data_IF_723042449504
#
_entry.id   IF_723042449504
#
_cell.length_a   1.000
_cell.length_b   1.000
_cell.length_c   1.000
_cell.angle_alpha   90.00
_cell.angle_beta   90.00
_cell.angle_gamma   90.00
#
_symmetry.space_group_name_H-M   'P 1'
#
loop_
_entity.id
_entity.type
_entity.pdbx_description
1 polymer ?
#
# COMPACT_ATOMS: atom_id res chain seq x y z
N UNK A 1 -25.53 24.95 28.19
CA UNK A 1 -24.99 25.19 26.89
C UNK A 1 -25.00 23.82 26.55
N UNK A 2 -26.43 23.39 26.03
CA UNK A 2 -26.65 21.55 25.37
C UNK A 2 -26.02 21.89 24.25
N UNK A 3 -24.41 21.19 23.74
CA UNK A 3 -24.33 21.29 21.84
C UNK A 3 -25.28 20.34 21.53
N UNK A 4 -25.61 20.86 20.73
CA UNK A 4 -26.30 20.04 19.62
C UNK A 4 -25.67 18.83 18.58
N UNK A 5 -24.78 17.64 19.27
CA UNK A 5 -24.03 16.80 19.11
C UNK A 5 -24.13 16.37 17.80
N UNK A 6 -24.84 16.38 17.00
CA UNK A 6 -25.03 15.66 15.44
C UNK A 6 -24.58 17.02 14.59
N UNK A 7 -25.13 18.50 14.85
CA UNK A 7 -23.99 19.30 14.12
C UNK A 7 -22.78 19.59 14.68
N UNK A 8 -21.84 19.28 15.45
CA UNK A 8 -20.22 18.96 15.94
C UNK A 8 -20.12 18.23 15.30
N UNK A 9 -20.88 16.90 14.98
CA UNK A 9 -20.05 15.49 14.53
C UNK A 9 -20.39 15.99 12.80
N UNK A 10 -21.40 16.70 12.31
CA UNK A 10 -21.19 16.82 10.65
C UNK A 10 -19.58 17.70 10.43
N UNK A 11 -20.09 18.80 11.60
CA UNK A 11 -18.39 19.53 11.44
C UNK A 11 -17.11 18.98 11.36
N UNK A 12 -16.96 18.24 12.39
CA UNK A 12 -15.54 17.37 12.53
C UNK A 12 -15.91 16.56 11.59
N UNK A 13 -16.66 15.22 11.05
CA UNK A 13 -16.79 14.67 10.16
C UNK A 13 -15.74 14.90 8.91
N UNK A 14 -16.60 16.69 8.17
CA UNK A 14 -16.61 17.18 7.55
C UNK A 14 -15.09 18.12 6.98
N UNK A 15 -14.60 18.18 8.32
CA UNK A 15 -13.10 18.78 8.27
C UNK A 15 -12.06 17.85 8.65
N UNK A 16 -12.33 16.74 9.22
CA UNK A 16 -11.58 15.40 9.53
C UNK A 16 -11.44 14.83 7.83
N UNK A 17 -12.38 14.47 7.42
CA UNK A 17 -12.57 13.55 6.08
C UNK A 17 -12.02 15.10 4.74
N UNK A 18 -11.91 16.33 4.83
CA UNK A 18 -11.36 16.88 3.95
C UNK A 18 -9.46 16.67 4.23
N UNK A 19 -9.27 16.94 5.31
CA UNK A 19 -8.00 16.69 6.09
C UNK A 19 -7.51 15.66 5.76
N UNK A 20 -8.17 14.49 5.38
CA UNK A 20 -7.58 13.22 5.25
C UNK A 20 -7.83 12.62 3.80
N UNK A 21 -8.45 13.16 3.09
CA UNK A 21 -8.80 13.33 1.51
C UNK A 21 -7.54 13.37 0.76
N UNK A 22 -6.26 14.14 1.02
CA UNK A 22 -5.18 14.15 0.23
C UNK A 22 -4.14 12.43 0.67
N UNK A 23 -4.73 12.11 1.65
CA UNK A 23 -3.61 10.92 1.98
C UNK A 23 -4.34 10.00 1.58
N UNK A 24 -5.83 9.58 1.51
CA UNK A 24 -6.48 8.68 0.50
C UNK A 24 -6.00 8.48 -0.69
N UNK A 25 -5.88 9.97 -1.23
CA UNK A 25 -6.02 10.04 -2.74
C UNK A 25 -4.43 9.39 -2.88
N UNK A 26 -3.43 9.71 -2.38
CA UNK A 26 -2.13 9.01 -2.27
C UNK A 26 -2.14 7.41 -2.12
N UNK A 27 -2.68 7.29 -0.93
CA UNK A 27 -2.86 5.80 -0.49
C UNK A 27 -3.55 4.67 -1.49
N UNK A 28 -4.89 5.80 -2.28
CA UNK A 28 -5.76 5.03 -3.56
C UNK A 28 -4.85 5.16 -4.55
N UNK A 29 -3.96 6.00 -4.81
CA UNK A 29 -3.26 5.91 -6.48
C UNK A 29 -1.87 5.03 -6.22
N UNK A 30 -1.54 5.19 -4.88
CA UNK A 30 -0.07 3.94 -4.97
C UNK A 30 -0.21 2.65 -4.63
N UNK A 31 -1.70 2.47 -3.69
CA UNK A 31 -2.03 1.16 -4.00
C UNK A 31 -2.46 0.88 -5.30
N UNK A 32 -2.90 1.45 -5.95
CA UNK A 32 -3.49 0.66 -7.89
C UNK A 32 -2.24 0.21 -7.89
N UNK A 33 -1.21 1.24 -8.28
CA UNK A 33 -0.04 0.85 -8.70
C UNK A 33 0.90 0.09 -8.21
N UNK A 34 0.65 -0.32 -6.62
CA UNK A 34 1.46 -2.05 -6.31
C UNK A 34 0.41 -3.30 -6.38
N UNK A 35 -0.76 -2.91 -6.90
CA UNK A 35 -2.11 -4.15 -7.58
C UNK A 35 -0.90 -4.97 -8.74
N UNK A 36 -0.11 -4.24 -9.59
CA UNK A 36 0.71 -4.39 -10.76
C UNK A 36 2.25 -4.21 -10.41
N UNK A 37 2.59 -4.20 -9.00
CA UNK A 37 4.17 -4.24 -8.73
C UNK A 37 5.28 -5.14 -9.36
N UNK A 38 4.67 -6.25 -9.39
CA UNK A 38 6.17 -7.18 -10.14
C UNK A 38 6.06 -6.92 -11.79
N UNK A 39 5.20 -6.25 -12.19
CA UNK A 39 5.05 -6.71 -14.04
C UNK A 39 5.35 -4.80 -13.99
N UNK A 40 5.05 -3.99 -13.20
CA UNK A 40 5.62 -2.73 -13.66
C UNK A 40 7.25 -2.73 -13.21
N UNK A 41 7.75 -3.21 -12.03
CA UNK A 41 9.01 -2.87 -11.47
C UNK A 41 10.07 -4.00 -12.77
N UNK A 42 9.23 -4.77 -13.39
CA UNK A 42 9.82 -5.62 -14.36
C UNK A 42 9.87 -4.70 -15.76
N UNK A 43 9.18 -3.81 -15.86
CA UNK A 43 8.83 -3.10 -17.20
C UNK A 43 9.41 -2.10 -16.72
N UNK A 44 9.80 -1.69 -15.99
CA UNK A 44 10.74 -0.27 -15.77
C UNK A 44 12.33 -1.06 -15.50
N UNK A 45 12.30 -1.67 -14.99
CA UNK A 45 13.75 -2.49 -15.03
C UNK A 45 14.08 -3.70 -15.46
N UNK A 46 13.75 -4.15 -16.83
CA UNK A 46 13.61 -5.40 -17.25
C UNK A 46 15.36 -5.78 -17.16
N UNK A 47 16.39 -5.28 -17.36
CA UNK A 47 17.71 -5.30 -17.04
C UNK A 47 18.21 -6.38 -15.80
N UNK A 48 17.59 -6.04 -15.03
CA UNK A 48 17.74 -6.42 -13.28
C UNK A 48 16.43 -7.78 -13.37
N UNK A 49 15.53 -7.84 -13.46
CA UNK A 49 14.47 -8.65 -13.51
C UNK A 49 14.15 -9.60 -14.17
N UNK A 50 14.56 -9.79 -15.58
CA UNK A 50 14.36 -10.61 -16.52
C UNK A 50 15.66 -11.30 -17.30
N UNK A 51 15.47 -12.35 -17.39
CA UNK A 51 16.42 -13.08 -17.86
C UNK A 51 15.89 -13.97 -19.09
N UNK A 52 16.87 -14.37 -19.70
CA UNK A 52 16.52 -15.38 -21.04
C UNK A 52 16.41 -16.66 -20.29
N UNK A 53 15.31 -17.21 -20.74
CA UNK A 53 14.96 -18.88 -20.64
C UNK A 53 15.91 -19.86 -21.24
N UNK A 54 16.64 -20.62 -21.59
CA UNK A 54 17.23 -21.06 -22.37
C UNK A 54 15.85 -22.39 -23.08
N UNK A 55 16.32 -22.41 -24.06
CA UNK A 55 15.99 -23.13 -25.40
C UNK A 55 15.42 -24.36 -24.80
N UNK A 56 14.56 -24.82 -25.08
CA UNK A 56 13.60 -26.15 -24.64
C UNK A 56 14.50 -27.46 -25.67
N UNK A 57 15.17 -28.26 -24.63
CA UNK A 57 15.98 -29.16 -25.03
C UNK A 57 17.17 -28.59 -25.09
N UNK A 58 17.96 -27.51 -24.63
CA UNK A 58 19.35 -27.42 -24.04
C UNK A 58 19.91 -28.27 -22.68
N UNK A 59 20.60 -29.52 -23.31
CA UNK A 59 21.16 -30.80 -22.21
C UNK A 59 21.57 -29.50 -21.51
N UNK A 60 20.76 -30.03 -20.29
CA UNK A 60 21.89 -29.98 -19.01
C UNK A 60 21.60 -28.46 -18.15
N UNK A 61 20.18 -27.34 -18.47
CA UNK A 61 20.17 -26.20 -18.14
C UNK A 61 19.20 -26.13 -17.23
N UNK A 62 19.47 -26.40 -16.05
CA UNK A 62 18.15 -26.46 -14.68
C UNK A 62 18.47 -24.89 -14.18
N UNK A 63 17.79 -24.44 -13.74
CA UNK A 63 18.35 -23.50 -12.74
C UNK A 63 19.12 -24.10 -11.51
N UNK A 64 19.79 -22.48 -11.11
CA UNK A 64 21.12 -23.36 -10.33
C UNK A 64 20.07 -23.47 -8.88
N UNK A 65 20.62 -23.65 -7.73
CA UNK A 65 19.97 -24.07 -6.25
C UNK A 65 20.16 -22.65 -5.79
N UNK A 66 19.11 -22.40 -5.15
CA UNK A 66 19.03 -21.01 -4.41
C UNK A 66 19.72 -20.47 -3.50
N UNK A 67 20.51 -21.54 -2.92
CA UNK A 67 21.39 -21.73 -1.97
C UNK A 67 22.73 -21.56 -2.63
N UNK A 68 22.89 -22.35 -3.33
CA UNK A 68 24.42 -22.10 -4.51
C UNK A 68 24.02 -20.38 -4.70
N UNK A 69 23.23 -20.02 -5.42
CA UNK A 69 23.11 -18.31 -5.92
C UNK A 69 23.22 -17.02 -4.57
N UNK A 70 22.78 -17.50 -3.61
CA UNK A 70 23.13 -17.12 -1.98
C UNK A 70 24.53 -17.14 -1.92
N UNK A 71 25.25 -18.13 -1.65
CA UNK A 71 26.69 -18.41 -1.73
C UNK A 71 27.73 -17.87 -2.27
N UNK A 72 27.26 -17.41 -3.65
CA UNK A 72 27.77 -16.80 -4.68
C UNK A 72 27.71 -15.60 -4.28
N UNK A 73 26.52 -14.81 -3.75
CA UNK A 73 25.87 -13.67 -3.82
C UNK A 73 27.07 -12.73 -2.57
N UNK A 74 26.95 -14.06 -1.60
CA UNK A 74 27.99 -13.85 -0.18
C UNK A 74 29.42 -13.94 -0.12
N UNK A 75 29.95 -14.27 -1.25
CA UNK A 75 31.20 -14.44 -1.54
C UNK A 75 31.48 -13.20 -2.11
N UNK A 76 30.93 -12.43 -3.37
CA UNK A 76 30.63 -10.92 -4.36
C UNK A 76 30.49 -10.12 -2.97
N UNK A 77 30.37 -10.40 -1.19
CA UNK A 77 30.12 -8.90 -0.64
C UNK A 77 30.20 -9.69 0.60
N UNK A 78 31.54 -9.88 0.96
CA UNK A 78 32.31 -10.54 2.41
C UNK A 78 32.05 -9.79 3.62
N UNK A 79 32.04 -7.87 3.21
CA UNK A 79 31.00 -7.33 4.28
C UNK A 79 29.71 -7.07 4.55
N UNK A 80 28.68 -7.97 4.08
CA UNK A 80 27.48 -7.80 4.51
C UNK A 80 26.65 -9.72 4.60
N UNK A 81 26.25 -9.74 4.88
CA UNK A 81 25.36 -11.07 4.95
C UNK A 81 24.48 -10.96 4.10
N UNK A 82 24.20 -12.21 3.03
CA UNK A 82 23.32 -12.88 2.35
C UNK A 82 22.36 -13.49 2.88
N UNK A 83 21.01 -12.99 3.48
CA UNK A 83 19.89 -13.20 4.63
C UNK A 83 19.17 -14.00 3.83
N UNK A 84 18.56 -13.53 2.35
CA UNK A 84 17.35 -14.57 1.86
C UNK A 84 17.23 -14.37 0.08
N UNK A 85 17.44 -16.21 0.65
CA UNK A 85 17.17 -16.27 -1.14
C UNK A 85 15.41 -16.74 -1.38
N UNK A 86 14.66 -16.53 -2.41
CA UNK A 86 13.86 -17.21 -2.87
C UNK A 86 13.94 -18.40 -2.69
N UNK A 87 13.41 -19.56 -2.55
CA UNK A 87 13.26 -20.81 -2.78
C UNK A 87 12.68 -21.27 -4.00
N UNK A 88 11.79 -20.53 -4.16
CA UNK A 88 10.65 -20.87 -5.80
C UNK A 88 11.44 -19.67 -6.26
N UNK A 89 11.62 -20.35 -7.93
CA UNK A 89 12.35 -19.65 -8.66
C UNK A 89 10.90 -19.07 -9.61
N UNK A 90 10.89 -18.36 -10.98
CA UNK A 90 10.07 -18.48 -11.97
C UNK A 90 10.79 -18.39 -13.05
N UNK A 91 10.67 -19.23 -14.27
CA UNK A 91 11.16 -18.91 -15.43
C UNK A 91 11.32 -17.44 -15.87
N UNK A 92 12.62 -17.03 -15.89
CA UNK A 92 12.38 -15.95 -17.07
C UNK A 92 12.85 -14.65 -16.07
N UNK A 93 12.65 -15.05 -14.74
CA UNK A 93 13.09 -13.56 -13.51
C UNK A 93 14.11 -14.00 -13.06
N UNK A 94 14.98 -13.02 -12.47
CA UNK A 94 16.13 -12.98 -11.73
C UNK A 94 16.03 -13.53 -10.48
N UNK A 95 16.76 -14.21 -9.88
CA UNK A 95 16.82 -14.72 -8.61
C UNK A 95 17.22 -13.64 -8.10
N UNK A 96 16.67 -12.81 -6.89
CA UNK A 96 16.81 -11.75 -5.71
C UNK A 96 17.69 -12.25 -4.79
N UNK A 97 18.78 -11.98 -4.39
CA UNK A 97 19.37 -12.26 -2.83
C UNK A 97 19.27 -10.62 -2.00
N UNK A 98 18.99 -10.99 -0.74
CA UNK A 98 18.85 -9.57 -0.03
C UNK A 98 19.98 -9.48 1.03
N UNK A 99 20.85 -8.50 1.06
CA UNK A 99 21.97 -7.97 1.47
C UNK A 99 21.48 -7.41 3.00
N UNK A 100 21.56 -7.52 4.18
CA UNK A 100 21.73 -6.70 5.30
C UNK A 100 23.10 -6.96 6.23
N UNK A 101 23.04 -5.51 6.54
CA UNK A 101 24.69 -5.01 7.78
C UNK A 101 25.22 -5.76 8.05
N UNK A 102 26.20 -6.46 8.58
CA UNK A 102 26.96 -6.84 9.71
C UNK A 102 27.48 -5.84 11.03
N UNK A 103 26.82 -6.47 11.95
CA UNK A 103 27.28 -5.71 13.10
C UNK A 103 28.80 -5.26 13.54
N UNK A 104 29.42 -4.39 14.24
CA UNK A 104 30.84 -4.08 13.54
C UNK A 104 30.92 -5.14 15.43
N UNK A 105 32.14 -5.98 15.62
CA UNK A 105 32.19 -6.85 17.17
C UNK A 105 32.25 -5.68 18.30
N UNK A 106 32.99 -4.50 17.40
CA UNK A 106 33.65 -3.31 18.73
C UNK A 106 32.28 -2.61 19.12
N UNK A 107 31.66 -2.37 18.61
CA UNK A 107 30.71 -0.93 18.65
C UNK A 107 29.27 -1.78 18.88
N UNK A 108 29.04 -3.25 18.44
CA UNK A 108 27.64 -3.50 18.25
C UNK A 108 26.54 -2.74 16.98
N UNK A 109 27.55 -1.76 16.43
CA UNK A 109 26.00 -0.82 15.31
C UNK A 109 26.73 -1.83 14.05
N UNK A 110 25.62 -1.62 13.50
CA UNK A 110 25.48 -2.30 12.06
C UNK A 110 25.23 -1.57 10.82
N UNK A 111 26.31 -1.77 10.59
CA UNK A 111 26.69 -0.47 8.94
C UNK A 111 25.80 -1.43 8.13
N UNK A 112 24.58 -0.44 7.16
CA UNK A 112 24.14 -0.73 5.85
C UNK A 112 24.64 -1.11 4.94
N UNK A 113 24.68 -2.08 4.25
CA UNK A 113 25.29 -2.07 2.87
C UNK A 113 25.31 -1.04 1.75
N UNK A 114 25.71 -0.36 0.73
CA UNK A 114 25.42 0.49 0.01
C UNK A 114 24.08 0.08 -1.02
N UNK A 115 24.25 -1.08 -1.42
CA UNK A 115 22.68 -1.91 -1.78
C UNK A 115 22.44 -3.16 -1.08
N UNK A 116 21.21 -3.66 -0.58
CA UNK A 116 20.56 -4.63 -0.04
C UNK A 116 20.06 -5.45 -1.49
N UNK A 117 19.75 -5.04 -2.40
CA UNK A 117 19.02 -5.79 -3.21
C UNK A 117 20.27 -6.35 -4.57
N UNK A 118 20.65 -7.77 -4.64
CA UNK A 118 21.30 -8.17 -5.61
C UNK A 118 20.51 -8.99 -6.56
N UNK A 119 20.80 -8.99 -7.78
CA UNK A 119 19.93 -9.75 -9.23
C UNK A 119 20.98 -10.92 -9.52
N UNK A 120 21.06 -12.11 -9.89
CA UNK A 120 21.66 -12.53 -10.15
C UNK A 120 20.81 -13.56 -11.38
N UNK A 121 20.92 -13.97 -12.53
CA UNK A 121 20.69 -14.77 -13.15
C UNK A 121 20.39 -16.39 -12.73
N UNK A 122 19.39 -16.47 -12.33
CA UNK A 122 19.37 -18.16 -11.96
C UNK A 122 19.48 -19.61 -12.69
N UNK A 123 19.87 -19.42 -14.46
CA UNK A 123 20.72 -20.00 -14.44
C UNK A 123 22.35 -20.54 -14.75
N UNK A 124 22.82 -19.18 -14.72
CA UNK A 124 24.18 -19.10 -14.84
C UNK A 124 25.22 -18.63 -13.79
N UNK A 125 24.06 -18.05 -12.89
CA UNK A 125 25.25 -17.03 -11.82
C UNK A 125 25.25 -15.52 -11.50
N UNK A 126 25.37 -15.30 -13.29
CA UNK A 126 25.93 -13.74 -13.60
C UNK A 126 25.11 -13.45 -12.60
N UNK A 127 25.90 -12.17 -11.89
CA UNK A 127 25.47 -10.69 -11.63
C UNK A 127 24.27 -9.97 -12.98
N UNK A 128 23.57 -9.57 -12.55
CA UNK A 128 22.54 -8.97 -13.36
C UNK A 128 22.74 -7.10 -12.92
N UNK A 129 22.93 -7.02 -11.75
CA UNK A 129 23.08 -5.60 -10.96
C UNK A 129 22.85 -5.76 -9.61
N UNK A 130 22.16 -4.40 -9.09
CA UNK A 130 22.28 -4.02 -7.90
C UNK A 130 21.28 -2.75 -7.69
N UNK A 131 20.85 -2.98 -6.54
CA UNK A 131 20.06 -1.68 -5.79
C UNK A 131 19.71 -1.14 -4.51
N UNK A 132 19.59 -0.36 -4.10
CA UNK A 132 19.21 -0.12 -2.91
C UNK A 132 17.57 0.16 -2.51
N UNK A 133 17.16 -0.97 -2.06
CA UNK A 133 15.67 -0.70 -2.43
C UNK A 133 14.99 0.04 -1.56
N UNK A 134 14.28 1.34 -2.76
CA UNK A 134 13.62 2.19 -2.50
C UNK A 134 14.59 3.82 -2.41
N UNK A 135 15.84 4.05 -2.98
CA UNK A 135 16.65 5.29 -3.05
C UNK A 135 16.22 5.36 -4.42
N UNK A 136 15.30 6.27 -4.30
CA UNK A 136 15.07 6.87 -6.14
C UNK A 136 16.39 7.56 -6.42
N UNK A 137 17.23 7.84 -5.57
CA UNK A 137 18.62 8.68 -6.27
C UNK A 137 18.94 7.55 -7.56
N UNK A 138 18.86 6.12 -7.42
CA UNK A 138 19.65 5.65 -7.80
C UNK A 138 19.10 5.44 -9.07
N UNK A 139 17.98 6.42 -9.27
CA UNK A 139 17.41 6.23 -10.44
C UNK A 139 15.99 5.39 -10.87
N UNK A 140 15.48 5.25 -12.31
CA UNK A 140 14.12 4.22 -11.98
C UNK A 140 13.98 3.06 -11.44
N UNK A 141 15.36 2.63 -11.79
CA UNK A 141 14.96 1.16 -10.89
C UNK A 141 14.63 0.77 -9.76
N UNK A 142 14.57 1.93 -9.30
CA UNK A 142 14.33 2.37 -7.92
C UNK A 142 12.46 2.75 -7.84
N UNK A 143 12.27 2.80 -9.01
CA UNK A 143 10.67 3.49 -8.79
C UNK A 143 9.48 2.98 -8.17
N UNK A 144 9.34 1.57 -8.43
CA UNK A 144 8.59 0.83 -7.86
C UNK A 144 8.63 0.43 -6.42
N UNK A 145 9.61 0.20 -5.95
CA UNK A 145 10.33 -0.23 -4.60
C UNK A 145 10.08 1.02 -3.62
N UNK A 146 10.10 2.67 -4.58
CA UNK A 146 9.93 4.15 -4.17
C UNK A 146 8.40 4.30 -3.80
N UNK A 147 7.42 4.36 -4.49
CA UNK A 147 5.95 3.98 -4.99
C UNK A 147 5.34 3.15 -3.10
N UNK A 148 6.23 1.87 -3.05
CA UNK A 148 5.88 1.18 -2.16
C UNK A 148 6.40 1.71 -0.91
N UNK A 149 7.48 2.43 -0.56
CA UNK A 149 7.70 3.10 0.43
C UNK A 149 6.80 4.35 0.93
N UNK A 150 6.84 5.16 -0.38
CA UNK A 150 5.43 6.14 -0.15
C UNK A 150 3.94 5.81 0.07
N UNK A 151 3.58 4.56 -0.34
CA UNK A 151 2.77 4.05 0.55
C UNK A 151 2.45 3.41 1.71
N UNK A 152 3.29 2.73 2.21
CA UNK A 152 3.26 2.55 4.14
C UNK A 152 4.07 3.95 5.12
N UNK A 153 5.14 4.36 4.78
CA UNK A 153 5.74 5.05 5.33
C UNK A 153 6.09 6.65 4.47
N UNK A 154 5.01 6.92 3.78
CA UNK A 154 5.54 8.38 3.09
C UNK A 154 7.00 8.72 2.68
N UNK A 155 7.55 7.68 2.17
CA UNK A 155 8.86 7.78 2.18
C UNK A 155 9.95 8.56 2.78
N UNK A 156 9.09 8.55 4.02
CA UNK A 156 10.02 9.09 5.44
C UNK A 156 10.38 8.33 6.76
N UNK A 157 10.10 6.85 6.47
CA UNK A 157 11.16 6.11 7.08
C UNK A 157 9.71 5.98 8.76
N UNK A 158 10.35 5.58 10.04
CA UNK A 158 9.44 5.22 10.73
C UNK A 158 8.69 6.26 11.23
N UNK A 159 9.21 7.57 10.78
CA UNK A 159 7.70 8.34 10.99
C UNK A 159 6.77 8.70 10.22
N UNK A 160 7.45 8.64 8.98
CA UNK A 160 6.23 8.41 7.74
C UNK A 160 5.28 7.18 8.28
N UNK A 161 6.15 5.85 8.85
CA UNK A 161 5.10 4.96 9.80
C UNK A 161 3.88 5.12 10.33
N UNK A 162 4.37 5.88 11.27
CA UNK A 162 3.64 6.94 12.51
C UNK A 162 2.85 7.56 11.34
N UNK A 163 2.99 8.40 11.20
CA UNK A 163 1.90 9.37 10.68
C UNK A 163 1.13 8.32 10.01
N UNK A 164 1.18 7.92 9.23
CA UNK A 164 0.47 7.26 8.36
C UNK A 164 -0.76 6.41 9.33
N UNK A 165 -0.18 5.56 9.90
CA UNK A 165 -0.85 4.72 10.93
C UNK A 165 -1.81 5.54 11.81
N UNK A 166 -1.27 7.28 12.30
CA UNK A 166 -2.33 7.81 12.95
C UNK A 166 -3.30 8.84 11.68
N UNK A 167 -3.19 8.67 10.57
CA UNK A 167 -4.09 8.90 9.72
C UNK A 167 -4.85 7.88 9.44
N UNK A 168 -4.36 6.55 9.32
CA UNK A 168 -5.38 5.41 10.02
C UNK A 168 -6.41 5.28 10.75
N UNK A 169 -5.54 5.75 11.33
CA UNK A 169 -7.05 5.45 12.76
C UNK A 169 -7.80 6.59 12.93
N UNK A 170 -7.47 7.87 12.49
CA UNK A 170 -8.32 8.72 12.71
C UNK A 170 -9.61 8.90 11.19
N UNK A 171 -8.94 8.21 10.01
CA UNK A 171 -9.98 7.44 9.02
C UNK A 171 -11.26 6.78 9.74
N UNK A 172 -10.68 5.63 9.88
CA UNK A 172 -11.29 4.64 10.81
C UNK A 172 -12.06 5.08 11.57
N UNK A 173 -11.86 5.95 12.39
CA UNK A 173 -12.77 6.48 13.68
C UNK A 173 -13.97 7.52 13.01
N UNK A 174 -13.30 8.39 11.69
CA UNK A 174 -14.63 9.30 10.76
C UNK A 174 -15.69 8.40 10.33
N UNK A 175 -15.34 7.55 10.11
CA UNK A 175 -15.88 6.46 8.84
C UNK A 175 -17.59 6.27 10.30
N UNK A 176 -16.57 5.53 11.61
CA UNK A 176 -17.91 5.60 12.56
C UNK A 176 -18.65 6.58 12.84
N UNK A 177 -17.97 7.91 12.49
CA UNK A 177 -18.51 9.34 12.57
C UNK A 177 -19.37 9.13 11.60
N UNK A 178 -19.77 9.47 10.49
CA UNK A 178 -20.01 8.93 9.01
C UNK A 178 -21.45 8.18 9.20
N UNK A 179 -21.00 6.70 9.77
CA UNK A 179 -21.87 5.76 9.61
C UNK A 179 -23.01 6.03 10.27
N UNK A 180 -22.91 6.68 11.57
CA UNK A 180 -23.74 7.10 12.94
C UNK A 180 -24.54 8.17 11.75
N UNK A 181 -23.89 9.46 11.04
CA UNK A 181 -24.68 10.64 10.22
C UNK A 181 -25.77 9.97 9.63
N UNK A 182 -25.17 9.05 8.97
CA UNK A 182 -26.61 8.39 8.27
C UNK A 182 -28.01 7.52 8.76
N UNK A 183 -27.89 7.94 9.88
CA UNK A 183 -29.26 7.68 10.33
C UNK A 183 -30.09 8.35 11.24
N UNK A 184 -31.49 7.80 10.66
CA UNK A 184 -32.42 8.96 10.69
C UNK A 184 -32.34 10.21 12.07
N UNK A 185 -32.90 11.57 11.43
CA UNK A 185 -32.62 12.37 12.56
C UNK A 185 -33.81 11.93 13.86
N UNK A 186 -33.90 12.31 14.78
CA UNK A 186 -34.84 12.55 15.39
C UNK A 186 -35.85 13.37 15.04
N UNK A 187 -37.26 13.09 14.67
CA UNK A 187 -37.83 14.14 14.49
C UNK A 187 -38.66 14.76 15.69
N UNK A 188 -38.41 15.92 15.84
CA UNK A 188 -39.08 17.31 17.24
C UNK A 188 -40.28 16.62 16.67
N UNK A 189 -41.44 16.51 17.77
CA UNK A 189 -42.63 16.39 17.27
C UNK A 189 -43.26 17.64 17.18
N UNK A 190 -43.19 18.38 16.42
CA UNK A 190 -44.41 19.32 16.56
C UNK A 190 -45.98 18.69 16.72
N UNK A 191 -46.55 19.50 17.42
CA UNK A 191 -48.27 19.46 17.51
C UNK A 191 -48.84 19.22 16.19
N UNK A 192 -48.52 18.10 15.36
CA UNK A 192 -49.39 17.75 14.33
C UNK A 192 -50.75 16.75 14.73
N UNK A 193 -51.84 16.58 15.08
CA UNK A 193 -52.43 15.92 14.97
C UNK A 193 -52.75 15.08 13.82
N UNK A 194 -52.51 14.15 13.72
CA UNK A 194 -53.10 13.08 12.27
C UNK A 194 -52.48 11.32 12.78
N UNK A 195 -53.29 10.46 13.13
CA UNK A 195 -52.39 9.25 13.50
C UNK A 195 -51.85 8.83 11.92
N UNK A 196 -50.99 9.69 11.28
CA UNK A 196 -49.47 8.68 10.50
C UNK A 196 -48.68 7.59 11.62
N UNK A 197 -49.01 6.86 11.28
CA UNK A 197 -48.30 5.24 11.99
C UNK A 197 -47.05 5.78 11.41
N UNK A 198 -46.00 5.99 12.80
CA UNK A 198 -44.70 6.29 12.52
C UNK A 198 -43.97 5.23 12.25
N UNK A 199 -43.25 5.45 11.09
CA UNK A 199 -42.44 4.20 10.09
C UNK A 199 -41.68 3.98 10.33
N UNK A 200 -41.17 2.72 10.83
CA UNK A 200 -40.20 1.99 11.40
C UNK A 200 -38.99 2.35 11.33
N UNK A 201 -37.81 2.31 12.29
CA UNK A 201 -36.78 3.03 12.07
C UNK A 201 -35.95 2.35 10.59
N UNK A 202 -35.94 1.39 10.51
CA UNK A 202 -35.55 0.92 9.26
C UNK A 202 -35.85 1.48 8.36
N UNK A 203 -37.48 1.76 7.92
CA UNK A 203 -38.01 1.92 6.95
C UNK A 203 -37.17 3.97 6.45
N UNK A 204 -36.99 4.18 7.45
CA UNK A 204 -36.66 5.59 7.66
C UNK A 204 -35.17 5.88 7.62
N UNK A 205 -34.22 4.79 7.28
CA UNK A 205 -32.56 4.46 7.55
C UNK A 205 -32.72 4.23 6.06
N UNK A 206 -33.77 3.48 5.63
CA UNK A 206 -33.40 3.07 4.26
C UNK A 206 -32.93 3.58 3.31
N UNK A 207 -34.08 4.75 2.83
CA UNK A 207 -33.29 5.36 1.92
C UNK A 207 -32.00 6.55 2.16
N UNK A 208 -30.93 5.82 3.19
CA UNK A 208 -29.99 6.53 3.03
C UNK A 208 -28.60 5.89 2.17
N UNK A 209 -29.31 5.08 1.76
CA UNK A 209 -28.35 3.51 1.19
C UNK A 209 -29.16 3.38 -0.41
N UNK A 210 -30.04 4.54 -0.39
CA UNK A 210 -30.44 4.87 -1.78
C UNK A 210 -29.85 5.09 -2.76
N UNK A 211 -29.36 5.36 -4.46
CA UNK A 211 -28.60 6.31 -4.94
C UNK A 211 -29.59 6.62 -5.71
N UNK A 212 -29.60 7.81 -6.53
CA UNK A 212 -30.91 8.39 -7.36
C UNK A 212 -29.96 8.80 -8.59
N UNK A 213 -29.66 7.93 -9.59
CA UNK A 213 -28.82 7.91 -10.67
C UNK A 213 -29.50 8.89 -11.48
N UNK A 214 -30.43 9.21 -11.46
CA UNK A 214 -30.89 10.11 -12.36
C UNK A 214 -31.38 11.68 -11.93
N UNK A 215 -30.74 12.02 -10.52
CA UNK A 215 -31.28 13.23 -10.04
C UNK A 215 -30.41 14.24 -10.19
N UNK A 216 -29.28 14.23 -11.18
CA UNK A 216 -28.14 15.25 -11.68
C UNK A 216 -27.06 14.79 -10.45
N UNK A 217 -25.76 15.31 -11.13
CA UNK A 217 -24.48 15.06 -10.68
C UNK A 217 -24.24 15.47 -9.13
N UNK A 218 -24.77 16.48 -8.49
CA UNK A 218 -24.44 17.29 -7.58
C UNK A 218 -24.89 16.12 -6.39
N UNK A 219 -26.39 15.64 -6.55
CA UNK A 219 -26.97 14.89 -5.67
C UNK A 219 -26.81 13.17 -5.85
N UNK A 220 -26.00 13.27 -7.07
CA UNK A 220 -25.74 11.45 -7.25
C UNK A 220 -24.25 11.44 -6.22
N UNK A 221 -23.60 12.29 -6.62
CA UNK A 221 -22.31 12.39 -5.60
C UNK A 221 -22.32 12.57 -4.01
N UNK A 222 -23.42 12.93 -3.78
CA UNK A 222 -23.92 13.37 -2.37
C UNK A 222 -24.71 12.02 -1.64
N UNK A 223 -25.52 11.18 -2.66
CA UNK A 223 -26.20 9.69 -2.51
C UNK A 223 -24.69 8.45 -2.44
N UNK A 224 -23.64 8.73 -3.37
CA UNK A 224 -22.70 8.11 -3.16
C UNK A 224 -21.65 8.22 -1.99
N UNK A 225 -21.64 9.91 -1.78
CA UNK A 225 -20.56 9.74 -0.20
C UNK A 225 -21.33 8.97 0.83
N UNK A 226 -22.85 9.52 1.12
CA UNK A 226 -23.29 8.75 2.02
C UNK A 226 -23.68 7.13 1.90
N UNK A 227 -24.15 6.52 1.08
CA UNK A 227 -23.74 5.26 0.83
C UNK A 227 -22.36 4.68 0.60
N UNK A 228 -21.48 4.61 0.29
CA UNK A 228 -20.12 4.26 0.15
C UNK A 228 -18.97 4.70 1.59
#
# INVERSE_FOLDING_TARGET
>A
MRVALRPSLVLLHRWVGLSLAGFLLLAGLTGALLAWNEELDAWVSPQLLRTAVPAPGASGVSMLDPLVLRQQVQALHPEAYAATAYLQQEPGHAAVVRLFGLPDPATGQTTEPPNDQVFVNPYTGELLGERRWGDISQGLKNLMPFIYRLHFELALGVVGSYAFGIVALLWTLDCFVGAYLTFPARTRHGPTPVRARAKPWLARWWPAWQLRWRAGGHKLNFDLHRAG
#
